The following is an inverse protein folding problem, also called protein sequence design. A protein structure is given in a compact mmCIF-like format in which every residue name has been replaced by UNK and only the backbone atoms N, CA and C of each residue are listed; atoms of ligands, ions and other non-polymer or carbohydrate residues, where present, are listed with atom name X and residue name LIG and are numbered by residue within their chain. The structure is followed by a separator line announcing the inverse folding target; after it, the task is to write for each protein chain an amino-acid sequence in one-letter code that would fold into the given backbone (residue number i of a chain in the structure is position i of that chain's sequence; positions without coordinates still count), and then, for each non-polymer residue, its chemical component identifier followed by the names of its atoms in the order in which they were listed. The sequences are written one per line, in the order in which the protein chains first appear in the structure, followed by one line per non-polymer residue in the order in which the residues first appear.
data_IF_591398535680
#
_entry.id   IF_591398535680
#
_cell.length_a   1.000
_cell.length_b   1.000
_cell.length_c   1.000
_cell.angle_alpha   90.00
_cell.angle_beta   90.00
_cell.angle_gamma   90.00
#
_symmetry.space_group_name_H-M   'P 1'
#
loop_
_entity.id
_entity.type
_entity.pdbx_description
1 polymer ?
#
# COMPACT_ATOMS: atom_id res chain seq x y z
N UNK A 1 31.37 37.41 45.14
CA UNK A 1 30.97 36.29 44.25
C UNK A 1 30.01 36.42 43.27
N UNK A 2 30.46 35.54 42.21
CA UNK A 2 29.75 35.56 40.49
C UNK A 2 28.80 34.41 40.93
N UNK A 3 27.47 34.44 41.05
CA UNK A 3 27.02 33.71 40.48
C UNK A 3 27.14 33.36 39.08
N UNK A 4 26.98 31.98 38.85
CA UNK A 4 27.10 31.24 38.01
C UNK A 4 25.55 30.88 37.62
N UNK A 5 24.97 31.77 36.04
CA UNK A 5 23.95 31.30 36.03
C UNK A 5 24.02 29.97 35.22
N UNK A 6 23.10 29.16 35.82
CA UNK A 6 23.17 27.19 34.76
C UNK A 6 22.28 27.32 33.51
N UNK A 7 23.20 27.38 32.26
CA UNK A 7 21.99 26.89 31.40
C UNK A 7 21.21 25.62 31.87
N UNK A 8 19.89 25.46 31.84
CA UNK A 8 18.92 24.56 31.73
C UNK A 8 18.81 24.39 30.60
N UNK A 9 19.64 23.50 29.46
CA UNK A 9 19.21 23.38 28.56
C UNK A 9 17.95 21.94 28.01
N UNK A 10 16.96 22.08 28.24
CA UNK A 10 15.77 21.36 28.05
C UNK A 10 16.02 20.67 27.05
N UNK A 11 16.22 19.77 26.77
CA UNK A 11 16.38 18.48 26.10
C UNK A 11 14.82 18.09 26.03
N UNK A 12 14.33 18.72 25.05
CA UNK A 12 12.82 18.52 24.58
C UNK A 12 13.26 17.41 23.27
N UNK A 13 13.32 16.34 24.39
CA UNK A 13 13.32 15.00 23.27
C UNK A 13 12.11 14.51 22.89
N UNK A 14 11.41 15.63 21.82
CA UNK A 14 10.27 15.37 21.08
C UNK A 14 10.55 14.11 20.92
N UNK A 15 9.94 13.06 20.76
CA UNK A 15 9.73 11.72 20.48
C UNK A 15 9.29 12.00 18.98
N UNK A 16 9.94 12.15 17.77
CA UNK A 16 9.23 12.11 16.68
C UNK A 16 8.97 10.18 16.11
N UNK A 17 7.63 10.03 15.84
CA UNK A 17 7.39 8.60 15.19
C UNK A 17 7.67 8.76 13.85
N UNK A 18 8.71 8.18 13.47
CA UNK A 18 8.80 8.14 11.79
C UNK A 18 8.14 6.92 11.53
N UNK A 19 7.59 6.83 9.80
CA UNK A 19 7.92 5.07 9.31
C UNK A 19 8.74 4.54 9.28
N UNK A 20 8.38 3.02 9.65
CA UNK A 20 10.12 1.90 9.80
C UNK A 20 10.01 1.48 8.28
N UNK A 21 11.05 2.36 8.08
CA UNK A 21 11.83 2.38 6.84
C UNK A 21 13.04 1.87 6.32
N UNK A 22 13.07 0.58 6.24
CA UNK A 22 14.25 -0.32 6.33
C UNK A 22 14.60 -1.09 5.14
N UNK A 23 15.82 -1.78 5.14
CA UNK A 23 16.15 -2.98 3.73
C UNK A 23 15.65 -3.83 4.45
N UNK A 24 15.34 -5.01 3.45
CA UNK A 24 15.10 -6.57 3.62
C UNK A 24 16.43 -7.28 4.77
N UNK A 25 15.58 -7.86 5.89
CA UNK A 25 16.97 -8.40 6.51
C UNK A 25 17.72 -9.93 5.11
N UNK A 26 19.32 -9.89 5.82
CA UNK A 26 19.56 -10.81 5.05
C UNK A 26 19.42 -12.07 5.38
N UNK A 27 19.13 -13.21 4.65
CA UNK A 27 18.48 -14.77 4.81
C UNK A 27 19.13 -15.49 3.70
N UNK A 28 18.91 -16.31 3.79
CA UNK A 28 19.71 -17.63 2.99
C UNK A 28 18.59 -17.74 2.03
N UNK A 29 17.56 -17.10 1.51
CA UNK A 29 16.31 -16.86 1.02
C UNK A 29 16.37 -15.33 -0.19
N UNK A 30 16.99 -14.75 0.68
CA UNK A 30 17.13 -13.31 0.22
C UNK A 30 18.14 -12.18 0.90
N UNK A 31 19.45 -13.28 -0.02
CA UNK A 31 20.89 -12.77 0.67
C UNK A 31 21.37 -11.01 0.16
N UNK A 32 21.10 -10.63 -0.66
CA UNK A 32 20.74 -9.25 -0.90
C UNK A 32 19.78 -8.18 -0.23
N UNK A 33 20.72 -7.06 0.82
CA UNK A 33 19.77 -6.06 1.10
C UNK A 33 19.37 -5.37 -0.45
N UNK A 34 18.30 -4.50 -0.06
CA UNK A 34 17.53 -3.90 -0.91
C UNK A 34 16.69 -2.74 0.11
N UNK A 35 17.02 -1.52 -0.22
CA UNK A 35 16.05 -0.47 0.17
C UNK A 35 14.71 -0.27 -0.59
N UNK A 36 13.46 0.27 0.13
CA UNK A 36 12.74 0.82 -0.72
C UNK A 36 13.23 1.93 -1.58
N UNK A 37 12.44 2.19 -2.71
CA UNK A 37 12.51 3.50 -3.21
C UNK A 37 11.70 3.93 -3.12
N UNK A 38 11.13 5.76 -2.26
CA UNK A 38 9.96 6.06 -2.43
C UNK A 38 10.01 7.30 -3.46
N UNK A 39 9.28 7.30 -4.17
CA UNK A 39 9.00 8.94 -4.93
C UNK A 39 9.17 10.10 -3.52
N UNK A 40 9.86 11.29 -3.51
CA UNK A 40 9.44 12.37 -2.69
C UNK A 40 8.22 13.25 -2.59
N UNK A 41 7.17 12.91 -3.60
CA UNK A 41 6.02 13.06 -3.18
C UNK A 41 4.91 12.67 -2.76
N UNK A 42 5.04 10.45 -2.26
CA UNK A 42 4.72 9.85 -2.20
C UNK A 42 5.01 10.20 -0.38
N UNK A 43 3.62 10.25 0.32
CA UNK A 43 3.13 10.26 1.67
C UNK A 43 3.17 8.57 2.45
N UNK A 44 4.76 8.26 3.34
CA UNK A 44 4.13 6.65 4.53
C UNK A 44 4.20 7.69 5.70
N UNK A 45 3.00 7.58 6.67
CA UNK A 45 2.46 7.55 7.77
C UNK A 45 3.02 7.07 8.93
N UNK A 46 3.22 7.63 9.89
CA UNK A 46 3.62 7.17 11.11
C UNK A 46 2.92 5.46 11.45
N UNK A 47 4.22 4.98 12.02
CA UNK A 47 3.81 3.14 12.44
C UNK A 47 3.25 2.97 11.39
N UNK A 48 3.61 3.00 9.89
CA UNK A 48 3.77 2.28 8.80
C UNK A 48 5.21 1.60 8.75
N UNK A 49 5.57 0.43 8.06
CA UNK A 49 6.42 -0.04 7.74
C UNK A 49 6.46 -0.26 6.13
N UNK A 50 7.93 0.00 5.94
CA UNK A 50 7.84 -0.10 4.25
C UNK A 50 9.58 -1.27 4.20
N UNK A 51 9.49 -2.55 3.48
CA UNK A 51 10.50 -3.34 4.03
C UNK A 51 11.27 -3.58 2.94
N UNK A 52 12.41 -3.61 2.30
CA UNK A 52 12.98 -4.61 1.71
C UNK A 52 13.09 -3.65 -0.17
N UNK A 53 12.96 -4.68 -1.30
CA UNK A 53 12.90 -4.16 -2.34
C UNK A 53 11.61 -3.09 -3.01
N UNK A 54 11.14 -1.84 -2.55
CA UNK A 54 9.33 -1.73 -2.77
C UNK A 54 10.02 -0.44 -3.28
N UNK A 55 9.40 -0.05 -4.93
CA UNK A 55 9.05 0.93 -5.48
C UNK A 55 7.80 1.42 -5.21
N UNK A 56 7.70 2.85 -4.49
CA UNK A 56 6.64 3.50 -4.60
C UNK A 56 6.73 5.00 -5.34
N UNK A 57 5.70 5.13 -6.23
CA UNK A 57 5.69 6.07 -7.42
C UNK A 57 5.24 7.29 -6.66
N UNK A 58 5.22 8.01 -7.51
CA UNK A 58 5.08 9.64 -6.50
C UNK A 58 3.19 9.53 -6.70
N UNK A 59 2.90 10.71 -5.68
CA UNK A 59 1.58 11.00 -5.05
C UNK A 59 0.77 9.40 -4.36
N UNK A 60 1.96 8.68 -3.95
CA UNK A 60 1.57 7.78 -3.65
C UNK A 60 0.96 7.91 -1.39
N UNK A 61 -0.15 7.56 -1.21
CA UNK A 61 -0.56 7.87 -0.17
C UNK A 61 -0.55 6.29 0.65
N UNK A 62 0.38 6.23 1.82
CA UNK A 62 0.37 5.02 2.59
C UNK A 62 0.00 5.57 4.35
N UNK A 63 -1.73 5.02 4.53
CA UNK A 63 -1.97 5.49 6.10
C UNK A 63 -1.49 5.26 6.90
N UNK A 64 -1.55 5.19 8.02
CA UNK A 64 -1.14 4.78 9.28
C UNK A 64 -1.24 3.11 9.53
N UNK A 65 -0.07 2.67 10.10
CA UNK A 65 -0.44 1.12 10.85
C UNK A 65 -0.98 -0.03 9.17
N UNK A 66 -0.02 0.70 7.97
CA UNK A 66 0.17 0.09 6.93
C UNK A 66 1.60 -0.84 7.27
N UNK A 67 1.33 -2.34 6.68
CA UNK A 67 2.85 -3.25 6.43
C UNK A 67 3.23 -3.23 4.80
N UNK A 68 3.83 -2.91 4.11
CA UNK A 68 4.91 -3.61 3.27
C UNK A 68 6.13 -4.10 3.45
N UNK A 69 5.91 -5.27 3.19
CA UNK A 69 7.03 -6.28 3.72
C UNK A 69 7.49 -7.16 2.39
N UNK A 70 8.27 -6.56 1.42
CA UNK A 70 9.40 -7.05 0.73
C UNK A 70 10.62 -8.03 0.96
N UNK A 71 10.20 -8.49 2.41
CA UNK A 71 11.50 -9.57 2.89
C UNK A 71 11.59 -10.69 2.48
N UNK A 72 10.56 -11.72 1.74
CA UNK A 72 10.18 -12.93 1.66
C UNK A 72 10.02 -12.93 -0.29
N UNK A 73 8.65 -12.50 -0.66
CA UNK A 73 8.39 -12.17 -1.67
C UNK A 73 9.01 -10.77 -2.28
N UNK A 74 9.93 -10.81 -3.44
CA UNK A 74 10.21 -9.38 -4.04
C UNK A 74 10.41 -9.50 -5.50
N UNK A 75 10.38 -8.68 -6.78
CA UNK A 75 10.23 -7.69 -5.43
C UNK A 75 8.58 -6.45 -5.55
N UNK A 76 8.60 -5.50 -5.38
CA UNK A 76 6.68 -4.90 -5.50
C UNK A 76 7.20 -4.01 -5.99
N UNK A 77 6.23 -3.13 -6.96
CA UNK A 77 5.92 -2.12 -7.50
C UNK A 77 4.51 -1.71 -7.16
N UNK A 78 3.97 -0.25 -6.92
CA UNK A 78 3.07 0.65 -6.27
C UNK A 78 2.95 2.12 -7.41
N UNK A 79 2.23 1.76 -8.10
CA UNK A 79 1.69 2.90 -9.36
C UNK A 79 1.36 4.26 -8.85
N UNK A 80 1.67 5.04 -9.49
CA UNK A 80 1.56 6.93 -8.76
C UNK A 80 -0.28 6.79 -8.88
N UNK A 81 -0.45 8.20 -7.74
CA UNK A 81 -1.82 8.34 -7.20
C UNK A 81 -2.65 7.01 -6.50
N UNK A 82 -2.01 5.92 -6.59
CA UNK A 82 -2.59 5.32 -5.15
C UNK A 82 -2.40 5.48 -3.91
N UNK A 83 -3.17 4.80 -3.12
CA UNK A 83 -3.64 4.84 -1.96
C UNK A 83 -3.62 3.19 -1.26
N UNK A 84 -3.28 3.20 -0.43
CA UNK A 84 -2.78 2.06 0.97
C UNK A 84 -3.36 2.76 2.39
N UNK A 85 -4.63 2.06 2.26
CA UNK A 85 -5.21 2.94 3.73
C UNK A 85 -4.81 1.90 4.82
N UNK A 86 -5.40 2.51 5.95
CA UNK A 86 -4.96 1.91 7.41
C UNK A 86 -5.20 0.19 7.87
N UNK A 87 -3.75 -0.23 8.39
CA UNK A 87 -4.06 -1.42 8.86
C UNK A 87 -3.67 -2.37 7.67
N UNK A 88 -3.89 -1.88 6.10
CA UNK A 88 -3.28 -2.97 4.91
C UNK A 88 -2.20 -3.79 4.95
N UNK A 89 -2.32 -5.11 5.19
CA UNK A 89 -0.89 -5.64 4.90
C UNK A 89 -0.78 -6.21 3.22
N UNK A 90 0.90 -5.91 2.88
CA UNK A 90 1.11 -6.12 1.40
C UNK A 90 2.25 -7.48 1.95
N UNK A 91 2.17 -8.64 1.63
CA UNK A 91 3.38 -9.48 1.70
C UNK A 91 3.48 -10.48 0.28
N UNK A 92 4.50 -11.16 0.17
CA UNK A 92 4.43 -11.91 -1.11
C UNK A 92 5.31 -13.25 -0.30
N UNK A 93 4.73 -14.41 -0.93
CA UNK A 93 5.54 -15.76 -1.51
C UNK A 93 6.75 -15.52 -2.08
N UNK A 94 7.72 -16.73 -1.28
CA UNK A 94 9.21 -16.86 -1.83
C UNK A 94 9.14 -16.99 -3.19
N UNK A 95 9.80 -16.82 -3.94
CA UNK A 95 10.01 -17.01 -5.20
C UNK A 95 8.90 -16.69 -6.36
N UNK A 96 7.72 -16.64 -5.74
CA UNK A 96 6.78 -16.21 -6.56
C UNK A 96 6.48 -14.99 -7.09
N UNK A 97 6.30 -14.94 -8.63
CA UNK A 97 6.63 -13.68 -9.18
C UNK A 97 5.42 -13.76 -10.45
N UNK A 98 4.80 -12.63 -10.73
CA UNK A 98 3.79 -12.07 -11.59
C UNK A 98 4.88 -11.28 -12.90
N UNK A 99 4.26 -11.51 -13.94
CA UNK A 99 4.74 -10.72 -14.79
C UNK A 99 4.36 -9.10 -15.34
N UNK A 100 4.96 -7.88 -15.38
CA UNK A 100 4.05 -7.28 -16.02
C UNK A 100 5.42 -6.53 -16.95
N UNK A 101 4.60 -6.88 -18.18
CA UNK A 101 5.90 -6.34 -19.26
C UNK A 101 7.01 -7.03 -19.15
N UNK A 102 8.29 -6.75 -19.36
CA UNK A 102 9.73 -7.73 -19.37
C UNK A 102 9.71 -7.14 -17.88
N UNK A 103 9.29 -7.49 -16.83
CA UNK A 103 9.64 -6.95 -15.57
C UNK A 103 8.52 -8.24 -14.79
N UNK A 104 9.35 -8.70 -14.01
CA UNK A 104 8.98 -9.96 -12.58
C UNK A 104 8.46 -8.87 -11.42
N UNK A 105 7.23 -8.91 -10.69
CA UNK A 105 7.08 -8.86 -9.42
C UNK A 105 6.71 -9.89 -8.23
N UNK A 106 6.49 -9.79 -7.11
CA UNK A 106 5.80 -10.50 -5.96
C UNK A 106 4.32 -9.93 -6.10
N UNK A 107 4.53 -8.28 -5.70
CA UNK A 107 3.45 -7.50 -6.07
C UNK A 107 3.76 -6.48 -6.98
N UNK A 108 2.30 -6.57 -7.69
CA UNK A 108 2.49 -5.23 -8.68
C UNK A 108 1.22 -4.72 -8.42
N UNK A 109 1.21 -3.25 -8.05
CA UNK A 109 -0.28 -2.71 -7.90
C UNK A 109 -0.04 -1.31 -8.88
N UNK A 110 -0.61 -1.28 -9.87
CA UNK A 110 -0.88 0.13 -10.82
C UNK A 110 -0.91 1.30 -10.13
N UNK A 111 -1.62 2.11 -11.51
CA UNK A 111 -2.20 3.36 -10.61
C UNK A 111 -3.45 3.42 -10.51
N UNK A 112 -3.66 4.91 -9.53
CA UNK A 112 -5.16 5.11 -9.03
C UNK A 112 -5.74 4.33 -8.64
N UNK A 113 -4.87 3.17 -8.05
CA UNK A 113 -5.78 1.99 -7.10
C UNK A 113 -6.21 2.53 -5.73
N UNK A 114 -6.81 1.89 -5.19
CA UNK A 114 -7.19 2.08 -3.82
C UNK A 114 -7.28 0.60 -2.95
N UNK A 115 -6.46 0.43 -1.92
CA UNK A 115 -6.33 -0.61 -1.03
C UNK A 115 -6.85 0.02 -0.07
N UNK A 116 -7.93 -0.29 0.64
CA UNK A 116 -8.86 0.19 1.73
C UNK A 116 -8.36 -0.70 2.78
N UNK A 117 -9.35 0.13 3.97
CA UNK A 117 -8.54 -0.54 5.19
C UNK A 117 -8.74 -1.89 5.66
N UNK A 118 -7.59 -2.61 6.20
CA UNK A 118 -7.35 -3.68 6.67
C UNK A 118 -7.29 -4.90 5.47
N UNK A 119 -7.46 -4.06 4.10
CA UNK A 119 -7.17 -5.05 3.29
C UNK A 119 -5.89 -5.77 3.65
N UNK A 120 -5.64 -7.66 2.88
CA UNK A 120 -4.64 -7.93 3.05
C UNK A 120 -4.34 -8.21 1.18
N UNK A 121 -2.96 -7.67 0.95
CA UNK A 121 -2.53 -8.52 -0.93
C UNK A 121 -1.37 -9.23 -0.47
N UNK A 122 -1.31 -10.64 -0.99
CA UNK A 122 -0.57 -11.46 -0.92
C UNK A 122 -0.08 -11.99 -1.85
N UNK A 123 1.15 -11.80 -2.54
CA UNK A 123 1.93 -12.05 -3.68
C UNK A 123 1.91 -13.66 -4.03
N UNK A 124 2.10 -14.27 -5.21
CA UNK A 124 2.18 -13.21 -6.37
C UNK A 124 1.11 -12.46 -6.89
N UNK A 125 0.80 -11.00 -6.70
CA UNK A 125 -0.82 -10.45 -7.20
C UNK A 125 -0.28 -9.84 -8.33
N UNK A 126 -1.03 -9.45 -9.35
CA UNK A 126 -0.91 -8.16 -10.25
C UNK A 126 -2.39 -7.30 -9.85
N UNK A 127 -2.46 -5.95 -9.89
CA UNK A 127 -3.32 -5.58 -9.32
C UNK A 127 -3.36 -4.19 -10.32
N UNK A 128 -4.48 -3.77 -11.76
CA UNK A 128 -4.27 -3.04 -12.45
C UNK A 128 -4.88 -1.99 -12.06
N UNK A 129 -4.83 -0.87 -13.11
CA UNK A 129 -5.08 0.28 -12.59
C UNK A 129 -6.01 0.52 -12.69
N UNK A 130 -6.33 1.70 -11.45
CA UNK A 130 -8.11 1.96 -11.19
C UNK A 130 -8.83 0.61 -10.61
N UNK A 131 -7.97 -0.01 -9.99
CA UNK A 131 -9.50 -1.55 -9.41
C UNK A 131 -9.17 -0.84 -7.63
N UNK A 132 -10.55 -0.80 -7.45
CA UNK A 132 -10.52 -0.72 -5.72
C UNK A 132 -11.07 -1.76 -4.98
N UNK A 133 -10.01 -2.58 -3.66
CA UNK A 133 -10.12 -3.74 -3.38
C UNK A 133 -10.61 -2.82 -1.68
N UNK A 134 -11.52 -3.51 -1.63
CA UNK A 134 -12.89 -3.08 -0.07
C UNK A 134 -12.09 -3.68 1.15
N UNK A 135 -12.75 -2.97 2.08
CA UNK A 135 -12.66 -3.09 3.57
C UNK A 135 -12.52 -5.00 3.46
N UNK A 136 -11.40 -4.47 4.48
CA UNK A 136 -11.04 -6.67 5.17
C UNK A 136 -10.89 -7.56 4.34
N UNK A 137 -10.47 -7.04 2.58
CA UNK A 137 -10.81 -8.10 1.78
C UNK A 137 -9.15 -8.78 1.58
N UNK A 138 -9.53 -9.63 0.90
CA UNK A 138 -8.09 -10.38 0.22
C UNK A 138 -7.68 -11.14 -0.85
N UNK A 139 -6.96 -10.64 -1.50
CA UNK A 139 -6.58 -10.89 -2.55
C UNK A 139 -4.90 -11.72 -2.58
N UNK A 140 -5.26 -12.87 -2.97
CA UNK A 140 -3.84 -13.89 -2.53
C UNK A 140 -3.80 -14.93 -3.76
N UNK A 141 -2.63 -14.53 -4.20
CA UNK A 141 -2.22 -15.39 -5.68
C UNK A 141 -2.95 -14.82 -6.79
N UNK A 142 -3.70 -13.80 -7.36
CA UNK A 142 -4.52 -13.49 -7.81
C UNK A 142 -4.13 -12.77 -9.29
N UNK A 143 -4.88 -12.18 -10.19
CA UNK A 143 -4.73 -11.07 -10.99
C UNK A 143 -5.95 -10.15 -11.22
N UNK A 144 -6.22 -8.55 -11.26
CA UNK A 144 -7.61 -7.98 -10.99
C UNK A 144 -7.30 -7.37 -12.23
N UNK A 145 -8.13 -7.51 -13.04
CA UNK A 145 -8.02 -6.64 -14.29
C UNK A 145 -8.52 -5.21 -13.81
N UNK A 146 -7.84 -4.17 -14.75
CA UNK A 146 -8.29 -2.77 -14.98
C UNK A 146 -9.76 -2.09 -14.32
N UNK A 147 -9.88 -1.93 -13.52
CA UNK A 147 -11.42 -1.05 -13.06
C UNK A 147 -12.30 -1.64 -12.18
N UNK A 148 -11.65 -2.97 -12.07
CA UNK A 148 -12.85 -3.71 -10.99
C UNK A 148 -12.92 -3.15 -9.37
N UNK A 149 -13.77 -3.43 -9.15
CA UNK A 149 -14.22 -3.37 -7.45
C UNK A 149 -14.38 -4.72 -6.75
N UNK A 150 -13.90 -5.03 -6.11
CA UNK A 150 -13.61 -6.33 -5.07
C UNK A 150 -14.29 -5.24 -3.79
N UNK A 151 -15.70 -5.67 -3.71
CA UNK A 151 -16.46 -5.32 -2.44
C UNK A 151 -15.41 -5.79 -0.95
N UNK A 152 -16.36 -5.21 0.11
CA UNK A 152 -15.56 -5.91 1.69
C UNK A 152 -15.81 -6.93 1.49
N UNK A 153 -14.82 -7.91 2.81
CA UNK A 153 -14.39 -9.08 3.08
C UNK A 153 -14.79 -10.43 2.06
N UNK A 154 -14.43 -10.06 0.59
CA UNK A 154 -14.00 -10.71 -0.25
C UNK A 154 -13.29 -11.43 -0.29
N UNK A 155 -12.48 -12.66 -0.88
CA UNK A 155 -11.58 -13.56 -1.09
C UNK A 155 -11.46 -13.82 -2.59
N UNK A 156 -10.10 -13.07 -2.73
CA UNK A 156 -9.73 -13.66 -4.97
C UNK A 156 -9.13 -14.61 -4.49
N UNK A 157 -8.58 -15.86 -4.91
CA UNK A 157 -7.61 -16.69 -4.70
C UNK A 157 -7.26 -17.32 -5.79
N UNK A 158 -6.44 -18.30 -5.63
CA UNK A 158 -5.69 -19.24 -6.46
C UNK A 158 -5.86 -19.06 -7.87
N UNK A 159 -4.92 -18.10 -8.18
CA UNK A 159 -4.71 -18.07 -9.73
C UNK A 159 -5.46 -17.21 -10.43
N UNK A 160 -6.84 -17.18 -9.74
CA UNK A 160 -7.69 -16.07 -10.67
C UNK A 160 -7.43 -15.26 -11.74
N UNK A 161 -7.66 -14.88 -12.63
CA UNK A 161 -7.70 -13.61 -13.55
C UNK A 161 -8.96 -12.76 -13.04
N UNK A 162 -9.49 -11.83 -12.37
CA UNK A 162 -10.62 -10.96 -12.64
C UNK A 162 -10.60 -10.55 -13.89
N UNK A 163 -11.73 -10.47 -14.70
CA UNK A 163 -11.85 -9.67 -15.83
C UNK A 163 -11.80 -7.80 -15.42
N UNK A 164 -11.36 -7.12 -16.97
CA UNK A 164 -12.21 -5.84 -16.25
C UNK A 164 -12.82 -5.52 -15.98
N UNK A 165 -12.88 -4.27 -15.15
CA UNK A 165 -14.52 -3.35 -14.94
C UNK A 165 -15.43 -4.43 -13.92
N UNK A 166 -15.02 -5.41 -13.40
CA UNK A 166 -15.83 -6.66 -13.00
C UNK A 166 -16.19 -6.59 -11.24
N UNK A 167 -17.21 -6.61 -10.66
CA UNK A 167 -17.66 -6.55 -9.62
C UNK A 167 -17.55 -7.78 -8.99
N UNK A 168 -16.49 -7.78 -8.01
CA UNK A 168 -16.81 -9.19 -7.09
C UNK A 168 -17.34 -8.43 -5.42
N UNK A 169 -18.64 -9.02 -5.07
CA UNK A 169 -19.60 -9.37 -4.32
C UNK A 169 -19.01 -8.91 -3.24
N UNK A 170 -19.80 -8.16 -2.24
CA UNK A 170 -19.00 -8.44 -0.94
C UNK A 170 -19.13 -9.80 0.21
N UNK A 171 -18.44 -10.64 0.55
CA UNK A 171 -18.63 -11.53 1.04
C UNK A 171 -18.05 -12.66 0.37
N UNK A 172 -18.09 -12.24 -1.52
CA UNK A 172 -17.92 -13.43 -2.14
C UNK A 172 -16.36 -13.83 -2.39
N UNK A 173 -16.50 -15.29 -2.21
CA UNK A 173 -15.19 -16.44 -2.65
C UNK A 173 -15.12 -16.77 -4.22
N UNK A 174 -14.31 -15.85 -4.60
CA UNK A 174 -13.84 -16.03 -6.31
C UNK A 174 -12.18 -16.86 -5.89
N UNK A 175 -12.58 -18.25 -6.30
CA UNK A 175 -11.88 -19.53 -6.10
C UNK A 175 -11.06 -20.09 -7.28
N UNK A 176 -11.98 -19.81 -8.26
CA UNK A 176 -12.12 -20.60 -9.58
C UNK A 176 -12.23 -19.35 -10.58
N UNK A 177 -11.90 -19.62 -12.04
CA UNK A 177 -11.76 -18.88 -13.10
C UNK A 177 -13.39 -19.16 -13.22
N UNK A 178 -14.24 -20.10 -13.15
CA UNK A 178 -15.07 -19.91 -13.30
C UNK A 178 -16.40 -18.78 -12.66
N UNK A 179 -16.11 -18.73 -11.79
CA UNK A 179 -16.80 -17.74 -10.89
C UNK A 179 -16.30 -16.30 -11.21
N UNK A 180 -15.28 -16.02 -11.87
CA UNK A 180 -14.79 -14.51 -12.16
C UNK A 180 -15.33 -14.51 -13.57
N UNK A 181 -15.34 -14.93 -14.23
CA UNK A 181 -16.10 -15.12 -16.12
C UNK A 181 -17.29 -14.71 -15.43
N UNK A 182 -18.16 -14.99 -14.56
CA UNK A 182 -19.28 -14.86 -14.42
C UNK A 182 -20.17 -14.09 -13.46
N UNK A 183 -19.05 -12.95 -13.35
CA UNK A 183 -18.90 -11.70 -12.56
C UNK A 183 -19.52 -10.78 -13.29
N UNK A 184 -20.58 -9.76 -12.80
CA UNK A 184 -21.47 -8.95 -13.81
C UNK A 184 -20.03 -7.66 -13.40
N UNK A 185 -20.53 -6.83 -14.41
CA UNK A 185 -19.60 -5.12 -14.26
C UNK A 185 -20.43 -4.31 -12.99
N UNK A 186 -19.04 -3.86 -12.70
CA UNK A 186 -19.10 -2.88 -11.67
C UNK A 186 -20.27 -1.82 -11.41
N UNK A 187 -21.56 -1.52 -10.65
CA UNK A 187 -22.44 -1.19 -10.83
C UNK A 187 -22.10 -0.03 -10.62
N UNK A 188 -22.72 1.61 -10.93
CA UNK A 188 -22.58 2.59 -11.26
C UNK A 188 -22.10 3.11 -9.40
N UNK A 189 -23.00 3.12 -8.77
CA UNK A 189 -22.68 3.60 -7.02
C UNK A 189 -21.47 3.45 -6.50
N UNK A 190 -21.13 1.93 -7.02
CA UNK A 190 -19.67 1.37 -6.97
C UNK A 190 -18.39 2.44 -7.53
N UNK A 191 -18.85 2.61 -8.99
CA UNK A 191 -17.73 3.60 -9.06
C UNK A 191 -17.99 4.57 -8.80
N UNK A 192 -18.85 5.29 -8.49
CA UNK A 192 -18.86 6.69 -7.86
C UNK A 192 -18.06 6.93 -6.64
N UNK A 193 -18.68 5.47 -5.80
CA UNK A 193 -17.93 5.57 -4.70
C UNK A 193 -16.02 5.46 -4.77
N UNK A 194 -15.73 4.31 -5.96
CA UNK A 194 -14.73 4.35 -6.16
C UNK A 194 -13.71 5.39 -6.45
N UNK A 195 -14.24 6.49 -7.11
CA UNK A 195 -14.00 8.16 -7.32
C UNK A 195 -13.89 8.95 -6.27
N UNK A 196 -14.51 9.17 -5.84
CA UNK A 196 -15.03 10.22 -4.35
C UNK A 196 -13.74 9.49 -3.77
N UNK A 197 -13.30 8.03 -3.37
CA UNK A 197 -12.32 7.81 -2.32
C UNK A 197 -10.79 7.91 -2.90
N UNK A 198 -10.75 8.08 -4.09
CA UNK A 198 -9.80 7.90 -4.84
C UNK A 198 -9.57 9.83 -4.95
N UNK A 199 -10.11 10.35 -5.34
CA UNK A 199 -10.41 11.69 -5.23
C UNK A 199 -9.45 12.16 -3.76
N UNK A 200 -10.14 12.02 -2.92
CA UNK A 200 -10.00 12.41 -1.71
C UNK A 200 -8.68 12.45 -1.42
N UNK A 201 -8.05 10.55 -1.57
CA UNK A 201 -6.84 10.11 -0.95
C UNK A 201 -5.93 10.69 -1.96
N UNK A 202 -6.20 11.28 -3.08
CA UNK A 202 -5.37 11.78 -4.05
C UNK A 202 -4.54 13.35 -3.38
N UNK A 203 -5.68 14.06 -2.54
CA UNK A 203 -4.90 15.52 -1.61
C UNK A 203 -3.88 15.05 -0.20
N UNK A 204 -4.49 14.13 0.41
CA UNK A 204 -3.38 13.66 1.26
C UNK A 204 -2.02 13.55 1.16
N UNK A 205 -1.57 12.84 0.50
CA UNK A 205 0.54 13.42 0.11
C UNK A 205 0.76 14.80 0.79
N UNK A 206 0.29 15.50 -0.53
CA UNK A 206 0.51 16.67 -0.13
C UNK A 206 0.11 17.26 0.88
N UNK A 207 -1.04 17.21 1.82
CA UNK A 207 -1.72 17.64 2.65
C UNK A 207 -1.14 17.31 4.01
N UNK A 208 -0.46 16.02 3.84
CA UNK A 208 0.08 15.57 5.77
C UNK A 208 2.04 16.20 5.06
N UNK A 209 2.19 16.11 3.71
CA UNK A 209 3.95 17.24 4.07
C UNK A 209 3.71 18.27 4.45
N UNK A 210 2.50 18.85 4.40
CA UNK A 210 2.65 20.32 4.94
C UNK A 210 2.43 20.06 6.03
N UNK A 211 1.50 19.36 6.60
CA UNK A 211 0.89 19.30 8.03
C UNK A 211 1.96 19.32 9.24
N UNK A 212 2.81 18.19 8.48
CA UNK A 212 4.24 17.26 9.37
C UNK A 212 5.29 18.18 9.05
N UNK A 213 5.45 18.89 8.28
CA UNK A 213 6.84 19.30 7.54
C UNK A 213 7.85 18.57 7.10
N UNK A 214 9.17 18.97 7.40
CA UNK A 214 10.01 18.25 6.92
C UNK A 214 10.20 17.34 8.14
N UNK A 215 9.80 17.19 9.52
CA UNK A 215 10.58 16.55 10.51
C UNK A 215 9.44 15.60 10.81
N UNK A 216 8.35 14.92 10.24
CA UNK A 216 7.22 14.29 10.44
C UNK A 216 6.90 14.07 12.00
N UNK A 217 7.25 14.89 12.42
CA UNK A 217 7.18 14.54 14.31
C UNK A 217 5.73 14.96 14.42
N UNK A 218 5.12 13.96 15.38
CA UNK A 218 3.63 13.59 15.75
C UNK A 218 3.18 14.65 16.72
N UNK A 219 4.61 15.30 17.31
CA UNK A 219 4.34 15.79 19.02
C UNK A 219 4.16 17.68 18.64
N UNK A 220 4.81 17.73 17.39
CA UNK A 220 4.65 19.25 17.04
C UNK A 220 4.02 19.13 15.89
N UNK A 221 2.90 20.00 15.84
CA UNK A 221 2.75 21.33 14.99
C UNK A 221 3.78 22.02 14.54
N UNK A 222 4.60 21.79 13.60
CA UNK A 222 5.78 22.93 12.95
C UNK A 222 4.62 24.25 13.36
N UNK A 223 5.00 25.22 14.21
CA UNK A 223 4.40 26.67 13.99
C UNK A 223 5.05 27.26 13.12
#
# INVERSE_FOLDING_TARGET
LREKKGSNSSNNNSHCFEPFISPNPVTSFNPVQRFPEIDKTAFVSQFSSVIGDVTIRDNVFVAPNVSIRADEGTPFYIGSNTNIQDGVILHGLLNKRISSGKKRYSIFIGNEVTIAHGALVHGPCYIADEVFVGFNSIVYTAIVGRGSFIAYNAVVTNGVRIPPGRFVPPGANIDSQAKADALSPVPKDSKEFAFEVQRVNQEFPASYHLLFGKNRCSCGFAY
#
